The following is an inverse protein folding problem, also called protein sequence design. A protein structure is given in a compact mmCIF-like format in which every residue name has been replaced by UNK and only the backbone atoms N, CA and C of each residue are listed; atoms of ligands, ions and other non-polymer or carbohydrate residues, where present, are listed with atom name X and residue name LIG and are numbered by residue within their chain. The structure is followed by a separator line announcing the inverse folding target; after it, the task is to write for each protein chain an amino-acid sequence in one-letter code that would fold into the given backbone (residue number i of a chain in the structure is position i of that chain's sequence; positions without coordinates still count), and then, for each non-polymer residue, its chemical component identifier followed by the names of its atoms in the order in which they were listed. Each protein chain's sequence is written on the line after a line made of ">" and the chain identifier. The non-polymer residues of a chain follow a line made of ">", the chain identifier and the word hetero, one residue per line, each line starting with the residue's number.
data_IF_271899758662
#
_entry.id   IF_271899758662
#
_cell.length_a   1.000
_cell.length_b   1.000
_cell.length_c   1.000
_cell.angle_alpha   90.00
_cell.angle_beta   90.00
_cell.angle_gamma   90.00
#
_symmetry.space_group_name_H-M   'P 1'
#
loop_
_entity.id
_entity.type
_entity.pdbx_description
1 polymer ?
#
# COMPACT_ATOMS: atom_id res chain seq x y z
N UNK A 1 25.48 -6.28 -2.72
CA UNK A 1 25.03 -7.59 -3.11
C UNK A 1 25.43 -9.18 -2.36
N UNK A 2 26.46 -9.31 -1.77
CA UNK A 2 27.47 -9.95 -1.39
C UNK A 2 27.21 -10.65 0.26
N UNK A 3 26.43 -10.29 0.92
CA UNK A 3 25.86 -10.38 2.22
C UNK A 3 24.93 -11.44 2.54
N UNK A 4 23.45 -11.41 2.01
CA UNK A 4 22.76 -12.27 2.32
C UNK A 4 22.67 -13.44 2.23
N UNK A 5 23.45 -13.98 0.98
CA UNK A 5 23.80 -15.27 0.50
C UNK A 5 23.84 -16.42 1.86
N UNK A 6 24.47 -15.89 2.67
CA UNK A 6 25.16 -17.04 3.45
C UNK A 6 24.11 -17.51 5.07
N UNK A 7 22.56 -16.98 4.61
CA UNK A 7 21.80 -17.60 5.91
C UNK A 7 21.26 -19.17 5.33
N UNK A 8 21.26 -20.17 6.03
CA UNK A 8 20.77 -21.13 5.81
C UNK A 8 19.44 -21.14 5.60
N UNK A 9 19.14 -22.41 4.37
CA UNK A 9 17.72 -22.35 4.42
C UNK A 9 17.52 -20.96 3.01
N UNK A 10 18.15 -19.92 2.78
CA UNK A 10 17.90 -19.06 1.51
C UNK A 10 18.50 -19.66 0.39
N UNK A 11 16.95 -19.65 -0.72
CA UNK A 11 17.00 -20.29 -2.00
C UNK A 11 17.54 -18.84 -2.67
N UNK A 12 17.23 -18.07 -2.74
CA UNK A 12 17.60 -16.80 -3.80
C UNK A 12 17.04 -15.63 -2.95
N UNK A 13 17.45 -14.53 -3.12
CA UNK A 13 17.24 -13.14 -3.17
C UNK A 13 17.07 -12.44 -3.85
N UNK A 14 16.07 -11.62 -4.28
CA UNK A 14 16.35 -10.54 -5.90
C UNK A 14 15.46 -8.96 -5.32
N UNK A 15 16.44 -7.82 -4.95
CA UNK A 15 16.40 -7.02 -4.56
C UNK A 15 16.12 -6.11 -5.78
N UNK A 16 15.32 -5.28 -6.10
CA UNK A 16 14.89 -4.39 -6.70
C UNK A 16 14.82 -2.47 -6.42
N UNK A 17 16.00 -2.35 -6.64
CA UNK A 17 16.42 -1.09 -5.78
C UNK A 17 15.62 0.54 -6.33
N UNK A 18 15.04 0.22 -7.52
CA UNK A 18 14.11 1.58 -8.33
C UNK A 18 12.80 1.70 -6.96
N UNK A 19 12.02 0.21 -6.76
CA UNK A 19 10.91 0.01 -6.36
C UNK A 19 11.18 -0.45 -4.31
N UNK A 20 12.07 -0.57 -4.35
CA UNK A 20 12.45 -0.65 -2.59
C UNK A 20 12.21 -2.31 -2.41
N UNK A 21 11.62 -2.89 -3.17
CA UNK A 21 11.50 -4.01 -3.34
C UNK A 21 12.37 -5.56 -3.31
N UNK A 22 11.91 -6.16 -2.16
CA UNK A 22 12.96 -7.66 -2.23
C UNK A 22 11.80 -8.52 -2.71
N UNK A 23 12.31 -9.59 -3.37
CA UNK A 23 11.89 -10.96 -3.40
C UNK A 23 12.69 -12.06 -2.80
N UNK A 24 12.14 -12.95 -2.16
CA UNK A 24 13.07 -13.85 -1.10
C UNK A 24 12.17 -14.97 -1.17
N UNK A 25 12.96 -16.27 -1.72
CA UNK A 25 12.83 -17.28 -1.77
C UNK A 25 13.52 -18.40 -0.78
N UNK A 26 13.32 -18.66 0.17
CA UNK A 26 13.36 -19.76 1.56
C UNK A 26 12.54 -21.34 1.98
N UNK A 27 13.24 -22.15 1.79
CA UNK A 27 12.76 -23.13 2.71
C UNK A 27 12.52 -23.17 3.64
N UNK A 28 11.18 -23.21 4.06
CA UNK A 28 10.16 -22.93 5.53
C UNK A 28 10.08 -23.95 6.59
N UNK A 29 10.84 -25.10 6.07
CA UNK A 29 11.63 -26.11 6.87
C UNK A 29 12.50 -25.91 7.57
N UNK A 30 13.73 -25.05 7.18
CA UNK A 30 14.66 -24.90 7.45
C UNK A 30 15.00 -23.56 8.72
N UNK A 31 14.08 -22.68 7.94
CA UNK A 31 14.13 -21.17 8.42
C UNK A 31 12.89 -20.26 8.17
N UNK A 32 12.64 -19.93 9.26
CA UNK A 32 11.51 -19.00 9.39
C UNK A 32 11.78 -17.32 8.86
N UNK A 33 10.30 -17.37 8.12
CA UNK A 33 10.72 -15.75 7.83
C UNK A 33 10.76 -14.67 8.51
N UNK A 34 10.04 -14.97 9.79
CA UNK A 34 10.43 -13.82 11.26
C UNK A 34 11.99 -13.94 10.92
N UNK A 35 13.06 -14.53 11.23
CA UNK A 35 14.34 -15.13 11.42
C UNK A 35 15.20 -14.19 9.81
N UNK A 36 14.43 -14.39 8.95
CA UNK A 36 15.05 -13.91 7.54
C UNK A 36 14.46 -12.14 7.61
N UNK A 37 13.75 -11.61 8.09
CA UNK A 37 13.16 -10.42 8.35
C UNK A 37 14.15 -9.99 9.53
N UNK A 38 14.58 -10.52 10.32
CA UNK A 38 15.68 -9.98 11.66
C UNK A 38 16.78 -9.83 11.21
N UNK A 39 17.45 -10.63 10.36
CA UNK A 39 18.78 -10.32 9.62
C UNK A 39 18.92 -9.18 9.04
N UNK A 40 18.16 -9.01 7.74
CA UNK A 40 17.40 -8.53 7.39
C UNK A 40 17.54 -6.48 8.15
N UNK A 41 17.11 -6.70 9.11
CA UNK A 41 16.71 -5.26 10.10
C UNK A 41 18.15 -4.86 10.62
N UNK A 42 18.85 -6.06 10.89
CA UNK A 42 20.08 -5.88 11.96
C UNK A 42 21.05 -5.31 10.66
N UNK A 43 21.16 -5.49 9.30
CA UNK A 43 21.91 -5.16 8.23
C UNK A 43 21.50 -3.32 8.21
N UNK A 44 20.50 -2.98 9.22
CA UNK A 44 20.11 -1.71 8.96
C UNK A 44 18.73 -1.18 7.82
N UNK A 45 18.51 -1.88 7.54
CA UNK A 45 17.00 -2.39 6.24
C UNK A 45 15.80 -2.43 7.27
N UNK A 46 14.81 -1.82 7.24
CA UNK A 46 13.71 -2.03 7.90
C UNK A 46 12.69 -2.59 6.35
N UNK A 47 12.52 -3.73 6.72
CA UNK A 47 11.85 -4.70 5.71
C UNK A 47 10.31 -5.66 6.52
N UNK A 48 9.56 -5.28 5.74
CA UNK A 48 8.01 -5.78 6.13
C UNK A 48 7.79 -6.60 4.85
N UNK A 49 7.03 -7.46 5.37
CA UNK A 49 5.91 -8.68 4.25
C UNK A 49 5.54 -7.59 3.55
N UNK A 50 5.56 -7.54 2.18
CA UNK A 50 4.90 -6.91 0.96
C UNK A 50 3.08 -7.10 1.33
N UNK A 51 2.39 -6.25 1.46
CA UNK A 51 1.05 -6.49 1.66
C UNK A 51 0.66 -5.73 0.21
N UNK A 52 0.57 -6.15 -0.51
CA UNK A 52 -0.47 -5.54 -1.91
C UNK A 52 -1.62 -5.23 -1.27
N UNK A 53 -2.14 -6.72 -0.92
CA UNK A 53 -4.04 -6.28 -0.49
C UNK A 53 -4.65 -5.18 0.32
N UNK A 54 -3.69 -4.64 1.15
CA UNK A 54 -3.73 -3.87 1.83
C UNK A 54 -4.08 -2.32 0.91
N UNK A 55 -2.74 -2.37 0.64
CA UNK A 55 -3.00 -1.13 0.29
C UNK A 55 -4.05 -0.97 -1.38
N UNK A 56 -4.01 -1.92 -1.91
CA UNK A 56 -5.36 -2.10 -2.81
C UNK A 56 -6.64 -2.16 -2.07
N UNK A 57 -6.55 -2.18 -1.27
CA UNK A 57 -8.03 -2.54 -0.30
C UNK A 57 -8.16 -0.90 0.00
N UNK A 58 -7.10 -0.51 0.49
CA UNK A 58 -7.47 1.16 1.16
C UNK A 58 -7.54 1.97 0.15
N UNK A 59 -6.94 1.70 -1.12
CA UNK A 59 -7.19 2.72 -2.12
C UNK A 59 -8.56 2.73 -2.78
N UNK A 60 -9.49 1.34 -2.76
CA UNK A 60 -10.52 1.06 -3.56
C UNK A 60 -11.17 2.15 -2.52
N UNK A 61 -11.39 1.54 -1.06
CA UNK A 61 -12.22 2.46 0.49
C UNK A 61 -12.11 4.04 0.24
N UNK A 62 -10.76 4.49 -0.48
CA UNK A 62 -10.88 5.98 -0.58
C UNK A 62 -11.52 6.49 -1.70
N UNK A 63 -11.40 5.45 -2.83
CA UNK A 63 -12.07 5.75 -3.99
C UNK A 63 -13.54 6.29 -3.76
N UNK A 64 -14.11 5.00 -3.24
CA UNK A 64 -15.46 4.91 -3.04
C UNK A 64 -16.30 6.20 -2.49
N UNK A 65 -15.29 6.59 -1.15
CA UNK A 65 -15.29 7.47 -0.36
C UNK A 65 -15.62 9.40 -0.89
N UNK A 66 -14.44 9.61 -1.80
CA UNK A 66 -14.31 10.72 -2.85
C UNK A 66 -15.38 10.50 -3.87
N UNK A 67 -16.44 9.02 -4.34
CA UNK A 67 -17.71 9.29 -5.02
C UNK A 67 -18.77 9.71 -4.54
N UNK A 68 -18.68 9.51 -3.15
CA UNK A 68 -19.84 10.06 -2.00
C UNK A 68 -19.54 10.96 -1.93
N UNK A 69 -18.48 12.00 -1.42
CA UNK A 69 -18.60 13.00 -1.33
C UNK A 69 -18.51 14.26 -2.65
N UNK A 70 -18.30 13.79 -3.53
CA UNK A 70 -18.20 14.71 -5.03
C UNK A 70 -19.65 14.16 -5.34
N UNK A 71 -20.78 13.15 -5.02
CA UNK A 71 -21.99 13.17 -4.85
C UNK A 71 -22.99 14.07 -4.15
N UNK A 72 -22.38 14.29 -3.37
CA UNK A 72 -23.22 14.70 -2.16
C UNK A 72 -22.66 15.99 -2.10
N UNK A 73 -21.83 17.30 -2.90
CA UNK A 73 -21.55 18.22 -2.68
C UNK A 73 -21.88 18.84 -4.52
N UNK A 74 -22.17 17.88 -5.22
CA UNK A 74 -23.16 18.38 -6.53
C UNK A 74 -24.24 17.94 -6.19
N UNK A 75 -25.49 17.65 -5.18
CA UNK A 75 -26.79 17.82 -4.90
C UNK A 75 -26.86 18.66 -4.35
N UNK A 76 -25.76 19.22 -3.38
CA UNK A 76 -26.04 20.55 -2.23
C UNK A 76 -25.90 21.67 -3.27
N UNK A 77 -24.57 21.77 -3.94
CA UNK A 77 -24.72 23.00 -5.02
C UNK A 77 -25.82 22.96 -6.13
N UNK A 78 -26.52 21.93 -6.33
CA UNK A 78 -27.72 22.12 -7.46
C UNK A 78 -28.97 22.91 -6.17
N UNK A 79 -28.59 22.56 -4.77
CA UNK A 79 -30.11 22.97 -3.99
C UNK A 79 -29.61 24.60 -3.65
N UNK A 80 -28.68 24.79 -3.76
CA UNK A 80 -27.61 26.54 -3.60
C UNK A 80 -28.36 26.96 -4.71
N UNK A 81 -28.17 26.37 -5.80
CA UNK A 81 -28.59 26.99 -7.54
C UNK A 81 -29.47 27.34 -7.86
N UNK A 82 -30.58 26.36 -7.07
CA UNK A 82 -32.01 26.68 -6.85
C UNK A 82 -32.51 27.77 -6.46
N UNK A 83 -32.13 28.22 -5.68
CA UNK A 83 -32.54 29.18 -3.88
C UNK A 83 -31.95 30.50 -4.54
N UNK A 84 -30.69 30.47 -5.57
CA UNK A 84 -30.30 31.46 -5.98
C UNK A 84 -31.19 32.24 -7.09
N UNK A 85 -31.74 31.14 -8.04
CA UNK A 85 -32.36 31.28 -8.74
C UNK A 85 -33.62 32.24 -8.25
N UNK A 86 -34.45 31.13 -7.38
CA UNK A 86 -35.14 31.81 -7.06
C UNK A 86 -35.44 33.51 -6.21
N UNK A 87 -34.74 34.15 -5.62
CA UNK A 87 -33.87 34.95 -4.86
C UNK A 87 -33.68 36.00 -5.57
N UNK A 88 -33.02 35.91 -6.98
CA UNK A 88 -32.72 36.64 -7.88
C UNK A 88 -33.44 36.78 -9.31
N UNK A 89 -34.07 35.89 -9.97
CA UNK A 89 -35.24 36.11 -10.79
C UNK A 89 -36.40 36.11 -10.82
N UNK A 90 -36.82 36.38 -9.47
CA UNK A 90 -38.44 37.06 -9.25
C UNK A 90 -37.27 38.69 -9.24
#
# INVERSE_FOLDING_TARGET
>A
EKQVSNTAGLVSIRVNTTTNRALLAWDKTQVRLSELLSVIHKLGYKAAPFEADKQEASYHRMMKQYLYRLGIAGLATMQVMMLAVALYLE
#
